data_IF_500539825550
#
_entry.id   IF_500539825550
#
_cell.length_a   1.000
_cell.length_b   1.000
_cell.length_c   1.000
_cell.angle_alpha   90.00
_cell.angle_beta   90.00
_cell.angle_gamma   90.00
#
_symmetry.space_group_name_H-M   'P 1'
#
loop_
_entity.id
_entity.type
_entity.pdbx_description
1 polymer ?
#
# COMPACT_ATOMS: atom_id res chain seq x y z
N UNK A 1 -0.29 -34.50 3.53
CA UNK A 1 1.24 -34.05 2.99
C UNK A 1 1.98 -33.68 4.77
N UNK A 2 3.47 -33.59 4.27
CA UNK A 2 4.16 -33.30 4.79
C UNK A 2 3.90 -31.87 5.52
N UNK A 3 3.71 -31.11 4.75
CA UNK A 3 4.20 -29.90 4.32
C UNK A 3 3.06 -28.93 4.28
N UNK A 4 3.03 -27.92 4.82
CA UNK A 4 1.21 -26.69 5.00
C UNK A 4 2.26 -25.57 4.34
N UNK A 5 1.84 -25.13 3.47
CA UNK A 5 2.36 -23.57 2.89
C UNK A 5 0.83 -23.19 3.77
N UNK A 6 1.07 -21.21 3.81
CA UNK A 6 0.50 -20.82 4.36
C UNK A 6 0.64 -19.32 4.52
N UNK A 7 0.05 -18.25 4.12
CA UNK A 7 0.48 -17.19 3.64
C UNK A 7 -0.45 -16.09 4.97
N UNK A 8 0.19 -15.84 6.77
CA UNK A 8 -0.33 -15.08 6.95
C UNK A 8 -0.31 -13.76 6.68
N UNK A 9 -1.17 -12.99 7.19
CA UNK A 9 -1.28 -11.21 7.20
C UNK A 9 -0.64 -10.89 7.36
N UNK A 10 0.52 -11.40 8.43
CA UNK A 10 1.45 -10.18 9.43
C UNK A 10 3.09 -10.32 8.48
N UNK A 11 2.87 -11.02 7.96
CA UNK A 11 4.16 -11.64 7.06
C UNK A 11 3.67 -11.20 5.43
N UNK A 12 5.25 -10.07 5.17
CA UNK A 12 5.45 -10.26 4.03
C UNK A 12 6.10 -11.53 2.74
N UNK A 13 6.29 -12.40 3.35
CA UNK A 13 6.24 -13.69 2.48
C UNK A 13 5.52 -14.86 2.97
N UNK A 14 4.91 -16.14 2.19
CA UNK A 14 4.67 -16.88 2.93
C UNK A 14 5.65 -17.66 3.91
N UNK A 15 5.02 -18.53 4.57
CA UNK A 15 5.53 -19.53 5.17
C UNK A 15 5.34 -20.93 4.66
N UNK A 16 6.13 -21.74 5.06
CA UNK A 16 5.93 -23.19 4.81
C UNK A 16 6.63 -24.18 6.04
N UNK A 17 5.64 -25.03 6.05
CA UNK A 17 6.28 -25.50 7.57
C UNK A 17 6.09 -27.03 7.26
N UNK A 18 7.61 -27.70 7.40
CA UNK A 18 7.84 -29.26 7.10
C UNK A 18 7.14 -29.73 8.58
N UNK A 19 6.48 -30.75 8.52
CA UNK A 19 6.62 -31.78 9.27
C UNK A 19 7.14 -33.42 9.40
N UNK A 20 7.24 -33.93 10.27
CA UNK A 20 7.79 -35.34 10.29
C UNK A 20 6.47 -35.70 11.67
N UNK A 21 5.71 -36.40 10.73
CA UNK A 21 4.89 -37.15 12.20
C UNK A 21 4.13 -35.86 12.54
N UNK A 22 3.55 -36.02 14.18
CA UNK A 22 3.12 -34.72 14.19
C UNK A 22 4.09 -33.50 15.01
N UNK A 23 5.44 -33.86 14.57
CA UNK A 23 6.49 -32.24 15.31
C UNK A 23 6.31 -31.75 14.15
N UNK A 24 6.93 -30.62 14.27
CA UNK A 24 7.45 -29.38 12.87
C UNK A 24 8.72 -29.52 13.13
N UNK A 25 9.12 -30.05 12.69
CA UNK A 25 10.73 -29.66 11.87
C UNK A 25 11.39 -28.14 11.58
N UNK A 26 10.29 -27.51 10.42
CA UNK A 26 10.83 -26.80 10.23
C UNK A 26 10.08 -25.49 9.64
N UNK A 27 10.38 -24.36 9.99
CA UNK A 27 9.55 -23.29 9.11
C UNK A 27 10.44 -22.96 8.15
N UNK A 28 10.05 -22.15 6.65
CA UNK A 28 10.49 -21.71 5.67
C UNK A 28 10.28 -20.30 5.00
N UNK A 29 10.38 -18.94 4.97
CA UNK A 29 9.93 -17.98 3.87
C UNK A 29 10.15 -18.78 2.78
N UNK A 30 9.07 -18.69 1.81
CA UNK A 30 9.36 -18.61 0.11
C UNK A 30 9.14 -17.60 -0.64
N UNK A 31 9.24 -18.12 -2.03
CA UNK A 31 8.97 -16.81 -3.15
C UNK A 31 7.73 -17.73 -3.32
N UNK A 32 6.54 -16.59 -3.40
CA UNK A 32 5.18 -17.43 -3.76
C UNK A 32 5.17 -17.43 -5.04
N UNK A 33 6.33 -16.80 -6.38
CA UNK A 33 5.90 -16.82 -7.73
C UNK A 33 7.47 -18.23 -7.88
N UNK A 34 8.25 -18.34 -7.61
CA UNK A 34 8.80 -19.18 -7.86
C UNK A 34 8.89 -21.07 -6.80
N UNK A 35 8.15 -20.56 -5.59
CA UNK A 35 8.18 -21.69 -4.34
C UNK A 35 9.30 -21.86 -4.35
N UNK A 36 10.21 -21.14 -4.11
CA UNK A 36 11.65 -21.71 -3.53
C UNK A 36 11.67 -21.42 -2.41
N UNK A 37 12.15 -21.94 -0.91
CA UNK A 37 12.30 -21.83 0.45
C UNK A 37 13.52 -20.67 -0.53
N UNK A 38 13.53 -19.83 0.73
CA UNK A 38 14.28 -18.77 0.52
C UNK A 38 14.82 -18.77 2.32
N UNK A 39 14.64 -18.05 3.44
CA UNK A 39 15.11 -18.27 4.65
C UNK A 39 14.21 -18.90 5.24
N UNK A 40 15.32 -19.72 6.52
CA UNK A 40 13.98 -20.46 7.55
C UNK A 40 14.14 -19.65 9.33
N UNK A 41 12.82 -19.57 9.50
CA UNK A 41 12.47 -18.65 10.79
C UNK A 41 12.45 -19.57 11.99
N UNK A 42 12.50 -19.47 13.24
CA UNK A 42 12.17 -20.40 14.30
C UNK A 42 10.84 -20.36 15.05
N UNK A 43 10.38 -19.44 14.46
CA UNK A 43 8.83 -19.10 15.16
C UNK A 43 7.91 -18.64 14.64
N UNK A 44 6.83 -18.86 14.10
CA UNK A 44 6.06 -17.76 13.27
C UNK A 44 4.56 -17.56 13.91
N UNK A 45 4.03 -16.44 14.37
CA UNK A 45 2.72 -16.41 15.02
C UNK A 45 1.72 -16.38 13.86
N UNK A 46 0.28 -16.67 13.97
CA UNK A 46 -0.45 -17.16 12.81
C UNK A 46 -1.44 -16.44 13.28
N UNK A 47 -1.38 -14.84 12.92
CA UNK A 47 -2.82 -14.31 12.92
C UNK A 47 -4.33 -14.73 12.28
N UNK A 48 -5.01 -14.67 12.84
CA UNK A 48 -6.80 -14.68 12.01
C UNK A 48 -6.54 -14.12 10.69
N UNK A 49 -6.98 -14.56 9.61
CA UNK A 49 -7.02 -13.80 8.30
C UNK A 49 -8.58 -13.30 8.42
N UNK A 50 -9.44 -12.71 9.56
CA UNK A 50 -10.07 -11.92 9.35
C UNK A 50 -10.55 -11.43 10.64
N UNK A 51 -11.38 -10.08 10.70
CA UNK A 51 -11.51 -9.26 11.76
C UNK A 51 -12.93 -10.34 12.28
N UNK A 52 -13.45 -10.58 12.10
CA UNK A 52 -14.54 -11.31 12.83
C UNK A 52 -14.18 -12.87 12.74
N UNK A 53 -13.77 -13.07 14.03
CA UNK A 53 -13.70 -14.18 14.54
C UNK A 53 -14.86 -14.66 15.85
N UNK A 54 -15.51 -15.75 15.65
CA UNK A 54 -16.93 -16.51 16.04
C UNK A 54 -17.08 -17.75 15.95
N UNK A 55 -17.35 -18.38 17.04
CA UNK A 55 -18.27 -19.76 17.09
C UNK A 55 -19.29 -19.59 16.59
N UNK A 56 -19.94 -21.00 16.95
CA UNK A 56 -20.82 -21.03 16.40
C UNK A 56 -22.36 -20.54 17.25
N UNK A 57 -22.24 -20.40 18.72
CA UNK A 57 -22.92 -19.18 19.19
C UNK A 57 -23.05 -17.99 19.42
N UNK A 58 -21.52 -17.54 19.13
CA UNK A 58 -21.87 -15.92 18.79
C UNK A 58 -22.50 -15.50 17.46
N UNK A 59 -22.29 -16.45 16.26
CA UNK A 59 -22.74 -16.37 14.66
C UNK A 59 -24.53 -16.23 15.45
N UNK A 60 -24.74 -17.26 15.83
CA UNK A 60 -26.26 -17.56 16.23
C UNK A 60 -26.99 -16.04 17.18
N UNK A 61 -26.05 -15.60 18.11
CA UNK A 61 -26.10 -13.93 18.39
C UNK A 61 -25.81 -13.37 17.58
N UNK A 62 -25.66 -12.91 16.79
CA UNK A 62 -25.35 -12.16 15.73
C UNK A 62 -26.76 -12.06 14.75
N UNK A 63 -26.50 -12.86 14.58
CA UNK A 63 -27.72 -13.55 13.51
C UNK A 63 -28.47 -13.14 14.33
N UNK A 64 -29.47 -12.96 15.49
CA UNK A 64 -30.52 -12.85 16.37
C UNK A 64 -30.72 -11.20 16.27
N UNK A 65 -29.02 -10.75 16.87
CA UNK A 65 -28.96 -9.09 16.43
C UNK A 65 -29.64 -8.27 15.07
N UNK A 66 -29.34 -9.12 14.07
CA UNK A 66 -29.19 -8.43 13.06
C UNK A 66 -30.99 -8.56 12.49
N UNK A 67 -31.65 -9.91 12.79
CA UNK A 67 -32.84 -9.73 13.11
C UNK A 67 -33.98 -8.57 13.56
N UNK A 68 -33.54 -8.39 15.03
CA UNK A 68 -33.99 -7.93 15.31
C UNK A 68 -33.55 -5.74 14.42
N UNK A 69 -32.26 -5.43 14.21
CA UNK A 69 -32.18 -4.48 13.58
C UNK A 69 -32.67 -4.51 11.92
N UNK A 70 -33.00 -5.36 11.54
CA UNK A 70 -34.02 -5.42 10.39
C UNK A 70 -35.49 -5.24 10.81
N UNK A 71 -35.86 -5.26 11.42
CA UNK A 71 -37.13 -4.62 12.38
C UNK A 71 -37.07 -3.07 12.28
N UNK A 72 -36.05 -3.21 13.29
CA UNK A 72 -36.11 -1.57 13.57
C UNK A 72 -35.72 -0.64 12.26
N UNK A 73 -35.30 -1.30 11.19
CA UNK A 73 -35.19 -0.67 10.02
C UNK A 73 -36.40 -0.82 9.08
N UNK A 74 -37.37 -1.30 9.68
CA UNK A 74 -38.96 -1.13 9.15
C UNK A 74 -38.79 -2.37 7.89
N UNK A 75 -37.75 -3.12 7.72
CA UNK A 75 -38.13 -4.04 6.62
C UNK A 75 -39.31 -4.86 6.79
N UNK A 76 -39.65 -5.11 5.28
CA UNK A 76 -40.59 -6.28 5.29
C UNK A 76 -40.08 -7.59 5.83
N UNK A 77 -41.15 -8.86 6.05
CA UNK A 77 -40.37 -10.04 5.45
C UNK A 77 -39.46 -10.52 4.49
N UNK A 78 -40.07 -10.06 3.91
CA UNK A 78 -38.90 -10.53 2.09
C UNK A 78 -37.47 -9.69 1.95
N UNK A 79 -37.72 -8.81 2.31
CA UNK A 79 -36.58 -7.57 2.65
C UNK A 79 -35.77 -8.25 3.62
N UNK A 80 -35.75 -8.76 5.24
CA UNK A 80 -35.69 -8.84 6.18
C UNK A 80 -34.85 -10.65 5.86
N UNK A 81 -35.35 -11.28 4.84
CA UNK A 81 -35.26 -12.71 4.63
C UNK A 81 -33.89 -12.24 3.72
N UNK A 82 -33.88 -11.60 2.74
CA UNK A 82 -32.44 -11.54 1.57
C UNK A 82 -31.59 -11.28 2.11
N UNK A 83 -31.83 -9.81 3.29
CA UNK A 83 -30.46 -9.13 3.66
C UNK A 83 -29.80 -10.30 4.90
N UNK A 84 -30.76 -11.18 5.72
CA UNK A 84 -30.04 -12.01 6.54
C UNK A 84 -29.66 -13.54 5.92
N UNK A 85 -30.04 -13.84 4.48
CA UNK A 85 -29.88 -14.86 3.87
C UNK A 85 -27.93 -15.19 3.97
N UNK A 86 -27.49 -14.00 3.37
CA UNK A 86 -26.14 -14.24 3.51
C UNK A 86 -24.93 -14.76 5.28
N UNK A 87 -25.80 -13.81 6.13
CA UNK A 87 -25.05 -14.32 7.49
C UNK A 87 -26.14 -15.85 7.61
N UNK A 88 -26.93 -16.43 7.44
CA UNK A 88 -27.57 -17.78 7.94
C UNK A 88 -26.78 -18.78 6.75
N UNK A 89 -26.19 -18.79 5.51
CA UNK A 89 -25.39 -19.11 4.89
C UNK A 89 -23.78 -19.44 4.95
N UNK A 90 -23.24 -18.68 5.12
CA UNK A 90 -21.86 -18.01 5.87
C UNK A 90 -21.71 -17.03 6.51
N UNK A 91 -21.78 -17.63 8.23
CA UNK A 91 -21.85 -16.84 8.94
C UNK A 91 -21.09 -15.14 9.17
N UNK A 92 -19.80 -16.42 8.76
CA UNK A 92 -18.82 -15.65 9.06
C UNK A 92 -17.91 -14.82 7.65
N UNK A 93 -18.89 -15.04 6.23
CA UNK A 93 -17.99 -14.96 5.07
C UNK A 93 -17.58 -13.52 4.77
N UNK A 94 -17.13 -12.82 3.53
CA UNK A 94 -17.15 -11.49 3.78
C UNK A 94 -18.17 -10.30 3.53
N UNK A 95 -17.77 -9.47 4.12
CA UNK A 95 -19.19 -8.25 3.95
C UNK A 95 -19.52 -8.38 5.95
N UNK A 96 -18.87 -9.27 6.84
CA UNK A 96 -19.28 -9.14 7.93
C UNK A 96 -18.69 -8.16 9.17
N UNK A 97 -17.85 -7.39 8.62
CA UNK A 97 -16.83 -6.66 9.14
C UNK A 97 -17.35 -5.22 9.36
N UNK A 98 -18.05 -4.66 8.89
CA UNK A 98 -18.97 -3.60 9.32
C UNK A 98 -20.41 -4.13 10.31
N UNK A 99 -20.81 -5.17 10.52
CA UNK A 99 -21.15 -5.53 11.90
C UNK A 99 -20.36 -6.37 12.98
N UNK A 100 -19.39 -6.14 12.89
CA UNK A 100 -18.33 -7.09 14.24
C UNK A 100 -19.08 -6.88 15.11
N UNK A 101 -19.54 -5.54 15.68
CA UNK A 101 -20.05 -5.37 16.77
C UNK A 101 -21.79 -6.54 17.25
N UNK A 102 -21.90 -7.52 16.33
CA UNK A 102 -22.99 -8.08 16.72
C UNK A 102 -22.27 -9.77 17.27
N UNK A 103 -21.24 -9.78 16.86
CA UNK A 103 -20.60 -10.99 16.77
C UNK A 103 -19.44 -10.64 18.00
N UNK A 104 -18.78 -9.82 18.67
CA UNK A 104 -18.09 -9.61 19.65
C UNK A 104 -17.86 -8.39 20.30
N UNK A 105 -17.50 -7.98 22.04
CA UNK A 105 -17.45 -6.87 22.15
C UNK A 105 -16.62 -6.17 21.18
N UNK A 106 -16.68 -4.74 20.72
CA UNK A 106 -15.82 -3.83 20.30
C UNK A 106 -14.97 -3.27 21.32
N UNK A 107 -13.34 -3.35 20.57
CA UNK A 107 -12.77 -2.33 21.33
C UNK A 107 -12.57 -0.97 20.43
N UNK A 108 -11.71 0.12 21.04
CA UNK A 108 -11.29 1.28 20.49
C UNK A 108 -9.85 0.97 20.20
N UNK A 109 -8.93 2.18 19.15
CA UNK A 109 -7.83 2.04 19.08
C UNK A 109 -7.04 2.34 20.87
N UNK A 110 -7.88 3.28 20.95
CA UNK A 110 -7.39 3.63 22.93
C UNK A 110 -7.22 2.17 23.61
N UNK A 111 -7.99 1.25 23.85
CA UNK A 111 -7.45 0.00 24.22
C UNK A 111 -6.25 -0.12 24.07
N UNK A 112 -5.56 -0.51 22.91
CA UNK A 112 -3.73 -0.39 22.78
C UNK A 112 -3.31 0.34 22.79
N UNK A 113 -3.04 1.46 23.31
CA UNK A 113 -2.32 2.17 23.80
C UNK A 113 -2.18 3.00 24.79
N UNK A 114 -1.13 2.92 25.25
CA UNK A 114 -0.21 3.05 26.56
C UNK A 114 -0.76 4.09 27.31
N UNK A 115 -1.11 4.34 28.21
CA UNK A 115 -2.13 5.08 28.97
C UNK A 115 -0.45 6.57 29.08
N UNK A 116 0.84 6.25 28.52
CA UNK A 116 1.55 7.37 29.08
C UNK A 116 2.20 7.66 27.93
N UNK A 117 1.38 6.99 26.33
CA UNK A 117 1.67 7.83 25.15
C UNK A 117 0.95 9.35 25.28
N UNK A 118 2.16 10.07 23.88
CA UNK A 118 1.68 11.12 23.78
C UNK A 118 0.82 10.96 22.32
N UNK A 119 -0.02 11.86 22.41
CA UNK A 119 -0.85 12.31 21.00
C UNK A 119 -0.12 13.65 20.31
N UNK A 120 -0.10 13.11 19.35
CA UNK A 120 0.63 14.14 18.06
C UNK A 120 -1.17 14.11 17.63
N UNK A 121 -1.07 16.13 17.47
CA UNK A 121 -2.15 16.38 16.61
C UNK A 121 -1.36 17.04 15.51
N UNK A 122 -1.27 16.86 14.45
CA UNK A 122 -0.24 17.02 12.98
C UNK A 122 -1.40 18.34 12.49
N UNK A 123 -1.81 19.75 12.82
CA UNK A 123 -2.72 20.95 12.72
C UNK A 123 -3.88 20.24 12.81
N UNK A 124 -4.52 20.58 14.06
CA UNK A 124 -5.63 20.06 14.76
C UNK A 124 -7.14 20.49 13.63
N UNK A 125 -7.21 21.42 13.42
CA UNK A 125 -8.24 22.43 12.57
C UNK A 125 -8.65 21.19 11.59
N UNK A 126 -7.22 20.95 10.65
CA UNK A 126 -7.38 20.10 9.78
C UNK A 126 -8.24 18.29 9.84
N UNK A 127 -7.56 18.14 10.91
CA UNK A 127 -7.67 17.16 11.75
C UNK A 127 -9.32 17.00 11.90
N UNK A 128 -9.70 18.27 12.41
CA UNK A 128 -11.50 17.92 12.79
C UNK A 128 -12.10 18.53 12.05
N UNK A 129 -11.55 19.23 10.26
CA UNK A 129 -12.34 19.26 9.33
C UNK A 129 -12.69 17.53 8.51
N UNK A 130 -11.49 16.75 8.29
CA UNK A 130 -11.31 15.64 7.83
C UNK A 130 -12.52 14.38 8.83
N UNK A 131 -12.45 14.63 10.02
CA UNK A 131 -12.86 13.84 10.68
C UNK A 131 -14.59 14.05 10.67
N UNK A 132 -14.99 15.72 10.67
CA UNK A 132 -16.37 16.42 10.26
C UNK A 132 -16.57 15.48 8.40
N UNK A 133 -15.75 15.61 7.77
CA UNK A 133 -16.09 15.08 6.49
C UNK A 133 -16.65 13.88 6.28
N UNK A 134 -16.04 12.92 6.92
CA UNK A 134 -16.09 11.74 7.13
C UNK A 134 -17.25 11.11 8.08
N UNK A 135 -17.67 11.77 9.22
CA UNK A 135 -18.83 11.60 9.42
C UNK A 135 -20.14 12.05 8.55
N UNK A 136 -20.19 12.92 8.22
CA UNK A 136 -20.98 13.47 7.00
C UNK A 136 -21.15 12.30 5.69
N UNK A 137 -19.99 11.83 5.30
CA UNK A 137 -19.89 10.87 4.62
C UNK A 137 -20.54 9.30 5.02
N UNK A 138 -20.78 9.59 6.19
CA UNK A 138 -20.81 8.18 6.72
C UNK A 138 -22.51 8.25 7.01
N UNK A 139 -22.81 9.09 7.38
CA UNK A 139 -24.41 9.39 7.44
C UNK A 139 -24.63 9.33 6.26
N UNK A 140 -24.36 10.14 4.94
CA UNK A 140 -25.09 9.92 3.90
C UNK A 140 -25.09 8.61 3.36
N UNK A 141 -24.21 7.90 3.38
CA UNK A 141 -23.96 6.38 3.17
C UNK A 141 -24.87 5.24 4.19
N UNK A 142 -25.01 6.06 5.22
CA UNK A 142 -26.05 5.21 5.97
C UNK A 142 -27.73 5.73 5.60
N UNK A 143 -27.91 6.76 5.24
CA UNK A 143 -29.15 7.26 4.80
C UNK A 143 -29.69 6.17 3.30
N UNK A 144 -28.33 6.21 2.15
CA UNK A 144 -28.61 5.54 1.17
C UNK A 144 -28.75 3.99 1.06
N UNK A 145 -28.08 3.39 2.32
CA UNK A 145 -28.29 1.69 2.59
C UNK A 145 -29.64 1.97 2.78
N UNK A 146 -30.37 2.47 3.80
CA UNK A 146 -31.57 2.27 4.62
C UNK A 146 -32.89 3.08 3.25
N UNK A 147 -32.45 3.86 2.00
CA UNK A 147 -33.61 4.13 1.07
C UNK A 147 -33.42 2.86 0.11
N UNK A 148 -32.64 2.28 0.40
CA UNK A 148 -32.41 1.23 -0.84
C UNK A 148 -33.02 -0.22 -0.29
N UNK A 149 -33.16 -0.42 0.92
CA UNK A 149 -33.92 -1.30 2.01
C UNK A 149 -32.36 -2.37 2.34
N UNK A 150 -30.97 -1.70 2.31
CA UNK A 150 -30.02 -2.62 2.46
C UNK A 150 -29.62 -2.75 4.03
N UNK A 151 -29.47 -3.66 4.61
CA UNK A 151 -29.25 -3.87 6.20
C UNK A 151 -27.85 -3.32 6.60
N UNK A 152 -27.60 -2.55 7.52
CA UNK A 152 -26.79 -1.90 7.70
C UNK A 152 -26.75 -1.54 9.30
N UNK A 153 -25.65 -1.68 10.14
CA UNK A 153 -25.62 -0.97 11.43
C UNK A 153 -26.16 0.33 11.75
N UNK A 154 -25.77 0.60 12.91
CA UNK A 154 -25.63 2.18 13.14
C UNK A 154 -24.34 2.32 13.47
N UNK A 155 -24.23 4.29 12.93
CA UNK A 155 -22.66 4.52 13.25
C UNK A 155 -22.49 4.05 14.16
N UNK A 156 -22.91 4.60 15.34
CA UNK A 156 -22.38 4.02 16.88
C UNK A 156 -21.70 2.98 17.22
N UNK A 157 -22.28 1.90 16.49
CA UNK A 157 -22.18 0.68 16.35
C UNK A 157 -20.27 0.37 15.91
N UNK A 158 -19.82 1.17 15.43
CA UNK A 158 -18.95 0.94 14.27
C UNK A 158 -17.83 2.28 14.47
N UNK A 159 -18.36 3.53 14.97
CA UNK A 159 -17.62 4.50 14.71
C UNK A 159 -17.82 5.14 15.91
N UNK A 160 -16.58 5.59 16.77
CA UNK A 160 -16.42 6.57 18.04
C UNK A 160 -16.87 7.94 17.60
N UNK A 161 -18.14 8.30 17.87
CA UNK A 161 -17.97 9.65 17.45
C UNK A 161 -17.48 11.05 18.27
N UNK A 162 -16.73 12.18 17.60
CA UNK A 162 -15.55 12.95 18.46
C UNK A 162 -15.54 13.39 19.58
N UNK A 163 -17.12 13.88 19.80
CA UNK A 163 -17.61 14.01 21.44
C UNK A 163 -17.47 13.06 22.24
N UNK A 164 -16.89 11.93 21.78
CA UNK A 164 -16.46 10.96 23.03
C UNK A 164 -15.01 10.72 22.86
N UNK A 165 -14.07 11.71 22.29
CA UNK A 165 -13.08 11.13 21.77
C UNK A 165 -11.87 11.94 23.47
N UNK A 166 -12.00 13.02 23.83
CA UNK A 166 -11.18 13.25 25.36
C UNK A 166 -11.36 12.47 26.54
N UNK A 167 -12.62 11.94 26.93
CA UNK A 167 -13.13 10.56 27.75
C UNK A 167 -11.80 9.08 27.05
N UNK A 168 -11.54 9.26 26.12
CA UNK A 168 -11.00 7.79 25.89
C UNK A 168 -9.36 8.37 25.88
N UNK A 169 -8.81 9.69 25.60
CA UNK A 169 -7.90 10.13 25.40
C UNK A 169 -7.19 9.88 27.00
N UNK A 170 -7.86 10.19 27.69
CA UNK A 170 -7.66 10.14 29.56
C UNK A 170 -6.58 11.10 29.50
N UNK A 171 -5.45 10.91 30.83
CA UNK A 171 -4.43 11.32 30.94
C UNK A 171 -3.18 11.97 29.82
N UNK A 172 -3.23 11.24 28.87
CA UNK A 172 -2.41 11.32 27.66
C UNK A 172 -2.05 12.85 27.51
N UNK A 173 -0.59 12.89 27.36
CA UNK A 173 -0.36 14.13 26.60
C UNK A 173 -0.76 14.39 25.52
N UNK A 174 -1.41 15.60 24.88
CA UNK A 174 -1.84 15.98 23.91
C UNK A 174 -0.44 16.67 22.94
N UNK A 175 0.03 16.74 22.15
CA UNK A 175 0.81 18.23 21.54
C UNK A 175 0.19 18.32 20.21
N UNK A 176 0.02 19.70 20.01
CA UNK A 176 -0.40 19.89 18.67
C UNK A 176 0.58 20.99 18.23
N UNK A 177 0.75 20.05 16.77
CA UNK A 177 1.60 21.05 15.77
C UNK A 177 0.96 21.42 14.35
N UNK A 178 1.38 23.10 14.96
CA UNK A 178 0.92 24.06 13.89
C UNK A 178 1.64 24.82 13.08
N UNK A 179 1.44 24.74 11.46
CA UNK A 179 2.43 26.02 11.01
C UNK A 179 2.81 27.10 10.90
N UNK A 180 1.82 27.36 11.33
CA UNK A 180 1.69 29.40 11.56
C UNK A 180 1.53 29.03 13.68
N UNK A 181 2.23 30.22 14.06
CA UNK A 181 2.00 30.69 15.66
C UNK A 181 0.54 31.18 15.54
N UNK A 182 -0.18 30.32 16.44
CA UNK A 182 -1.54 31.01 17.26
C UNK A 182 -1.01 31.55 17.86
N UNK A 183 -2.42 32.66 18.24
CA UNK A 183 -2.18 33.84 19.22
C UNK A 183 -1.46 33.46 20.90
N UNK A 184 -1.06 33.69 21.03
CA UNK A 184 0.08 32.80 22.07
C UNK A 184 -0.41 32.90 23.58
N UNK A 185 -0.82 31.56 23.87
CA UNK A 185 -1.54 30.38 24.34
C UNK A 185 -0.01 29.93 24.97
N UNK A 186 -0.13 30.06 26.60
CA UNK A 186 0.42 29.95 27.53
C UNK A 186 0.71 28.14 27.11
N UNK A 187 1.80 27.55 26.90
CA UNK A 187 2.57 26.76 27.04
C UNK A 187 2.92 26.19 24.84
N UNK A 188 2.83 27.21 24.72
CA UNK A 188 3.57 26.67 22.86
C UNK A 188 4.63 27.18 22.75
N UNK A 189 5.54 26.32 22.17
CA UNK A 189 6.72 26.48 21.82
C UNK A 189 6.81 26.43 20.26
N UNK A 190 7.74 28.22 19.79
CA UNK A 190 7.68 28.19 18.53
C UNK A 190 9.22 27.60 17.96
N UNK A 191 9.14 27.06 16.64
CA UNK A 191 10.58 26.46 16.26
C UNK A 191 10.21 27.31 15.05
N UNK A 192 11.90 28.27 14.41
CA UNK A 192 11.41 28.86 13.31
C UNK A 192 12.41 27.90 12.40
N UNK A 193 11.14 27.44 11.36
CA UNK A 193 11.84 26.68 10.45
C UNK A 193 11.59 27.00 8.71
N UNK A 194 12.14 26.94 7.99
CA UNK A 194 12.00 26.94 6.45
C UNK A 194 12.20 26.04 5.76
N UNK A 195 10.86 26.31 4.28
CA UNK A 195 11.38 25.26 3.18
C UNK A 195 12.56 25.44 2.57
N UNK A 196 12.55 24.62 1.48
CA UNK A 196 13.58 24.87 0.05
C UNK A 196 13.46 25.36 -0.65
N UNK A 197 11.86 26.36 -0.80
CA UNK A 197 11.51 26.31 -2.16
C UNK A 197 13.12 27.76 -3.20
N UNK A 198 12.73 28.52 -2.39
CA UNK A 198 13.72 29.09 -2.76
C UNK A 198 14.94 28.29 -3.32
N UNK A 199 15.57 27.74 -2.91
CA UNK A 199 16.82 26.32 -3.28
C UNK A 199 16.35 25.52 -4.46
N UNK A 200 14.95 25.21 -4.55
CA UNK A 200 14.46 24.41 -5.39
C UNK A 200 14.32 25.39 -6.88
N UNK A 201 13.71 26.70 -6.36
CA UNK A 201 13.21 27.67 -7.65
C UNK A 201 14.50 28.24 -8.27
N UNK A 202 15.90 28.50 -7.32
CA UNK A 202 17.18 28.66 -7.85
C UNK A 202 17.98 27.77 -9.18
N UNK A 203 17.80 26.15 -8.45
CA UNK A 203 17.96 24.77 -8.82
C UNK A 203 17.47 24.98 -10.63
N UNK A 204 16.04 25.03 -10.95
CA UNK A 204 15.34 25.10 -12.06
C UNK A 204 15.79 25.94 -12.90
N UNK A 205 16.16 27.62 -12.26
CA UNK A 205 16.54 28.48 -13.40
C UNK A 205 18.22 28.03 -13.84
N UNK A 206 18.63 27.54 -12.92
CA UNK A 206 20.27 26.40 -13.38
C UNK A 206 19.74 25.58 -14.07
N UNK A 207 18.33 25.25 -14.79
CA UNK A 207 18.53 23.44 -15.63
C UNK A 207 19.13 24.06 -16.90
N UNK A 208 19.79 23.06 -17.27
CA UNK A 208 20.47 22.77 -18.84
C UNK A 208 21.84 23.85 -18.69
N UNK A 209 22.35 24.45 -17.66
CA UNK A 209 23.38 25.27 -17.84
C UNK A 209 24.62 24.03 -17.20
N UNK A 210 25.74 24.03 -18.01
CA UNK A 210 26.88 23.08 -17.99
C UNK A 210 26.93 22.73 -16.06
N UNK A 211 26.60 23.82 -15.25
CA UNK A 211 26.65 23.59 -13.65
C UNK A 211 25.69 23.90 -13.22
N UNK A 212 24.39 23.15 -13.31
CA UNK A 212 23.44 22.87 -12.58
C UNK A 212 23.04 23.15 -11.30
N UNK A 213 23.91 22.34 -10.58
CA UNK A 213 24.14 22.22 -8.64
C UNK A 213 24.69 23.48 -8.04
N UNK A 214 25.03 24.47 -8.98
CA UNK A 214 25.80 25.32 -8.11
C UNK A 214 25.18 26.10 -7.06
N UNK A 215 23.56 26.31 -7.01
CA UNK A 215 22.63 27.05 -6.27
C UNK A 215 22.66 25.87 -4.58
N UNK A 216 22.99 24.60 -4.84
CA UNK A 216 22.66 23.22 -4.02
C UNK A 216 24.34 23.33 -3.35
N UNK A 217 25.35 23.71 -4.06
CA UNK A 217 26.52 23.45 -3.53
C UNK A 217 26.97 24.82 -2.84
N UNK A 218 26.73 26.31 -3.32
CA UNK A 218 26.83 27.39 -2.36
C UNK A 218 25.99 26.91 -0.79
N UNK A 219 24.50 26.40 -1.42
CA UNK A 219 23.76 26.56 -0.32
C UNK A 219 24.31 25.35 1.08
N UNK A 220 24.86 24.44 1.18
CA UNK A 220 25.64 23.94 1.65
C UNK A 220 27.12 24.18 2.19
N UNK A 221 27.97 24.99 0.98
CA UNK A 221 28.96 25.90 1.93
C UNK A 221 28.04 26.82 3.03
N UNK A 222 27.38 27.80 2.19
CA UNK A 222 26.63 28.90 3.39
C UNK A 222 25.88 28.09 4.52
N UNK A 223 25.81 26.69 4.50
CA UNK A 223 25.11 26.19 5.74
C UNK A 223 26.27 25.45 6.78
N UNK A 224 27.20 25.34 5.91
CA UNK A 224 28.72 24.66 6.54
C UNK A 224 29.72 26.22 7.20
N UNK A 225 29.06 27.43 6.83
CA UNK A 225 29.33 28.76 7.28
C UNK A 225 28.77 29.22 8.50
N UNK A 226 27.51 28.89 8.68
CA UNK A 226 26.77 29.04 9.27
C UNK A 226 26.91 28.04 10.65
N UNK A 227 27.82 27.16 10.74
CA UNK A 227 28.07 26.29 11.42
C UNK A 227 27.17 24.72 12.25
N UNK A 228 26.16 24.70 10.50
CA UNK A 228 24.96 23.44 10.12
C UNK A 228 25.24 22.59 10.20
N UNK A 229 24.81 21.80 10.09
CA UNK A 229 24.56 20.14 9.85
C UNK A 229 23.50 20.05 8.62
N UNK A 230 24.26 19.68 7.42
CA UNK A 230 23.57 19.84 6.05
C UNK A 230 23.56 18.08 5.74
N UNK A 231 22.24 17.88 5.78
CA UNK A 231 22.24 16.61 5.49
C UNK A 231 21.02 16.18 4.20
N UNK A 232 22.05 15.36 2.98
CA UNK A 232 21.36 15.55 2.10
C UNK A 232 20.63 13.92 1.77
N UNK A 233 19.11 13.54 1.51
CA UNK A 233 18.33 12.53 1.68
C UNK A 233 18.23 11.85 0.55
N UNK A 234 18.99 10.85 0.21
CA UNK A 234 18.98 10.14 -1.42
C UNK A 234 18.11 8.95 -1.21
N UNK A 235 17.57 8.56 -1.77
CA UNK A 235 16.41 7.53 -2.21
C UNK A 235 17.29 6.12 -2.14
N UNK A 236 18.00 5.58 -2.75
CA UNK A 236 19.23 4.62 -2.86
C UNK A 236 20.99 4.66 -2.66
N UNK A 237 21.45 3.77 -2.73
CA UNK A 237 23.33 3.78 -2.48
C UNK A 237 23.64 4.67 -3.95
N UNK A 238 22.97 3.92 -5.10
CA UNK A 238 23.43 4.42 -6.53
C UNK A 238 23.30 5.89 -7.24
N UNK A 239 22.25 6.09 -6.50
CA UNK A 239 21.98 7.78 -6.41
C UNK A 239 23.08 8.80 -5.29
N UNK A 240 23.23 8.22 -4.01
CA UNK A 240 24.29 8.37 -2.52
C UNK A 240 25.31 8.92 -3.51
N UNK A 241 25.87 7.64 -4.23
CA UNK A 241 27.29 7.84 -4.47
C UNK A 241 27.39 8.84 -6.13
N UNK A 242 26.36 8.51 -6.82
CA UNK A 242 26.27 9.66 -7.63
C UNK A 242 26.13 11.42 -7.48
N UNK A 243 25.73 11.58 -6.63
CA UNK A 243 25.23 12.71 -5.93
C UNK A 243 27.02 13.38 -5.09
N UNK A 244 27.69 11.93 -4.23
CA UNK A 244 28.65 12.62 -3.11
C UNK A 244 30.16 13.18 -4.46
N UNK A 245 29.84 12.40 -5.78
CA UNK A 245 30.63 12.10 -6.62
C UNK A 245 30.56 13.92 -7.52
N UNK A 246 29.23 14.41 -7.73
CA UNK A 246 28.93 15.53 -8.01
C UNK A 246 29.29 16.39 -7.74
N UNK A 247 28.81 16.86 -6.15
CA UNK A 247 29.02 17.78 -5.38
C UNK A 247 30.63 17.89 -5.27
N UNK A 248 31.56 16.55 -5.44
CA UNK A 248 32.78 16.94 -5.21
C UNK A 248 33.54 17.84 -5.94
N UNK A 249 33.02 17.68 -7.51
CA UNK A 249 32.91 18.83 -8.63
C UNK A 249 33.30 20.51 -8.37
N UNK A 250 32.28 20.53 -7.26
CA UNK A 250 32.20 21.86 -6.63
C UNK A 250 32.38 22.11 -5.60
N UNK A 251 33.96 21.42 -5.02
CA UNK A 251 34.12 21.49 -3.29
C UNK A 251 33.78 21.58 -2.62
N UNK A 252 32.30 20.36 -2.54
CA UNK A 252 31.38 20.22 -1.32
C UNK A 252 31.86 18.81 -1.33
N UNK A 253 32.73 18.35 0.61
CA UNK A 253 32.93 17.19 0.51
C UNK A 253 31.65 16.63 1.48
N UNK A 254 30.97 15.72 1.04
CA UNK A 254 30.16 14.72 1.46
C UNK A 254 30.07 13.45 2.07
N UNK A 255 30.07 13.66 3.41
CA UNK A 255 30.25 12.45 4.52
C UNK A 255 29.26 11.05 4.45
N UNK A 256 29.26 9.88 3.86
CA UNK A 256 28.52 9.40 3.52
C UNK A 256 27.61 8.66 5.20
N UNK A 257 26.51 8.46 5.78
CA UNK A 257 26.40 8.35 6.91
C UNK A 257 24.98 7.10 6.46
N UNK A 258 25.08 6.06 7.30
CA UNK A 258 24.12 4.73 7.37
C UNK A 258 22.66 4.95 7.74
N UNK A 259 22.72 6.54 8.34
CA UNK A 259 21.10 6.77 9.21
C UNK A 259 21.10 8.19 9.29
N UNK A 260 19.94 8.75 9.40
CA UNK A 260 20.48 10.29 9.93
C UNK A 260 20.80 10.14 11.10
N UNK A 261 21.51 11.32 11.55
CA UNK A 261 21.97 11.74 12.61
C UNK A 261 21.64 13.36 12.61
N UNK A 262 21.43 13.52 14.14
CA UNK A 262 20.70 14.14 14.60
C UNK A 262 21.92 15.93 15.11
N UNK A 263 21.98 17.06 14.66
CA UNK A 263 23.41 17.92 15.17
C UNK A 263 23.66 17.69 16.06
N UNK A 264 24.90 17.59 16.40
CA UNK A 264 25.70 17.51 17.62
C UNK A 264 27.28 18.41 17.45
N UNK A 265 28.09 18.16 18.50
CA UNK A 265 29.39 18.74 18.26
C UNK A 265 30.24 18.08 17.21
N UNK A 266 30.05 16.64 16.88
CA UNK A 266 30.81 15.64 15.85
C UNK A 266 29.82 16.08 15.21
N UNK A 267 29.35 16.37 14.56
CA UNK A 267 28.71 16.88 12.84
C UNK A 267 28.49 18.50 12.80
N UNK A 268 29.26 19.29 13.61
CA UNK A 268 28.75 21.09 13.21
C UNK A 268 29.66 20.83 12.26
N UNK A 269 28.79 22.09 11.35
CA UNK A 269 29.44 22.37 10.43
C UNK A 269 30.00 21.34 8.95
N UNK A 270 29.24 20.22 8.93
CA UNK A 270 29.56 19.08 8.13
C UNK A 270 28.71 18.64 7.01
N UNK A 271 28.71 18.21 5.77
CA UNK A 271 27.75 17.67 5.03
C UNK A 271 27.80 16.42 5.24
N UNK A 272 26.45 15.85 5.09
CA UNK A 272 26.21 14.26 5.06
C UNK A 272 25.44 13.70 4.24
N UNK A 273 25.27 12.49 4.05
CA UNK A 273 24.39 11.59 2.81
C UNK A 273 24.04 10.73 3.75
N UNK A 274 22.70 10.54 4.23
CA UNK A 274 21.63 9.24 3.97
C UNK A 274 21.38 8.44 2.98
N UNK A 275 20.56 7.15 2.98
CA UNK A 275 19.42 6.93 2.34
C UNK A 275 18.03 6.47 3.33
N UNK A 276 17.35 7.61 2.48
CA UNK A 276 16.01 7.33 3.23
C UNK A 276 15.31 7.78 2.26
N UNK A 277 13.76 7.88 2.89
CA UNK A 277 12.56 8.31 2.60
C UNK A 277 11.77 9.72 2.78
N UNK A 278 12.50 11.11 2.59
CA UNK A 278 11.82 12.50 3.01
C UNK A 278 10.92 13.04 2.23
N UNK A 279 9.81 13.12 1.78
CA UNK A 279 8.90 14.13 1.01
C UNK A 279 8.95 15.46 0.80
N UNK A 280 9.75 16.24 1.94
CA UNK A 280 10.32 17.79 1.51
C UNK A 280 11.38 17.69 2.63
N UNK A 281 12.41 18.76 2.28
CA UNK A 281 13.74 18.93 3.30
C UNK A 281 12.90 20.16 3.79
N UNK A 282 14.11 20.66 4.62
CA UNK A 282 13.72 21.81 5.47
C UNK A 282 15.03 22.52 5.66
N UNK A 283 15.14 23.91 6.22
CA UNK A 283 15.93 24.26 6.94
C UNK A 283 15.49 25.14 8.34
N UNK A 284 16.17 24.13 9.42
CA UNK A 284 15.64 24.00 11.05
C UNK A 284 17.20 25.34 11.75
N UNK A 285 17.03 26.50 11.83
CA UNK A 285 17.94 27.13 12.48
C UNK A 285 18.93 27.32 13.64
N UNK A 286 17.41 26.86 14.25
CA UNK A 286 17.35 26.73 15.68
C UNK A 286 18.15 25.55 16.43
N UNK A 287 18.27 24.91 15.39
CA UNK A 287 18.60 23.10 15.65
C UNK A 287 20.00 23.23 14.74
N UNK A 288 20.20 24.58 14.18
CA UNK A 288 21.50 24.31 13.08
C UNK A 288 21.61 23.15 12.04
N UNK A 289 20.43 22.67 11.83
CA UNK A 289 20.04 21.72 10.72
C UNK A 289 19.80 22.14 9.30
N UNK A 290 20.20 21.57 8.50
CA UNK A 290 19.47 21.65 6.74
C UNK A 290 19.48 20.24 6.32
N UNK A 291 18.08 19.68 5.67
CA UNK A 291 18.00 18.42 5.15
C UNK A 291 17.02 19.09 3.62
N UNK A 292 17.87 18.17 2.89
CA UNK A 292 17.91 18.35 1.20
C UNK A 292 17.28 16.86 1.17
N UNK A 293 16.58 17.38 0.06
CA UNK A 293 15.92 15.77 -0.52
C UNK A 293 16.15 15.56 -1.95
N UNK A 294 16.85 14.77 -2.33
CA UNK A 294 16.94 13.86 -3.64
C UNK A 294 15.74 14.70 -4.92
N UNK A 295 14.55 14.58 -4.96
CA UNK A 295 12.59 14.72 -4.84
C UNK A 295 13.56 16.99 -5.00
N UNK A 296 14.07 17.94 -4.57
CA UNK A 296 14.08 18.98 -4.25
C UNK A 296 15.12 19.35 -5.19
N UNK A 297 16.76 18.43 -5.24
CA UNK A 297 17.45 18.69 -6.33
C UNK A 297 17.26 18.53 -8.14
N UNK A 298 16.56 17.22 -8.17
CA UNK A 298 16.62 16.74 -9.12
C UNK A 298 15.00 17.19 -9.81
N UNK A 299 14.01 17.73 -9.36
CA UNK A 299 12.80 17.67 -9.27
C UNK A 299 12.00 16.15 -8.74
N UNK A 300 10.65 16.58 -8.35
CA UNK A 300 9.86 15.50 -8.06
C UNK A 300 10.31 14.34 -9.40
N UNK A 301 10.84 13.28 -9.33
CA UNK A 301 10.01 12.13 -10.42
C UNK A 301 8.46 12.02 -9.56
N UNK A 302 7.73 11.42 -10.40
CA UNK A 302 6.29 11.21 -10.01
C UNK A 302 6.41 10.17 -9.33
N UNK A 303 6.31 9.67 -8.28
CA UNK A 303 6.51 8.55 -7.81
C UNK A 303 5.98 7.21 -9.09
N UNK A 304 7.40 6.51 -9.31
CA UNK A 304 7.04 5.60 -10.14
C UNK A 304 6.15 4.46 -9.28
N UNK A 305 4.49 4.79 -9.23
CA UNK A 305 3.66 3.46 -8.66
C UNK A 305 4.76 2.59 -8.62
N UNK A 306 4.69 2.38 -7.19
CA UNK A 306 5.24 0.83 -6.59
C UNK A 306 4.27 -0.05 -7.53
N UNK A 307 5.47 -0.65 -8.46
CA UNK A 307 4.84 -2.51 -9.03
C UNK A 307 3.90 -2.31 -8.69
N UNK A 308 2.89 -2.28 -8.98
CA UNK A 308 1.59 -2.93 -8.37
C UNK A 308 1.64 -4.24 -8.02
N UNK A 309 1.40 -4.42 -6.90
CA UNK A 309 1.38 -5.86 -6.64
C UNK A 309 -0.18 -6.34 -6.78
N UNK A 310 0.34 -7.08 -7.91
CA UNK A 310 -0.98 -7.03 -8.93
C UNK A 310 -0.70 -6.91 -10.25
N UNK A 311 -0.13 -7.96 -10.94
CA UNK A 311 -0.72 -9.28 -11.80
C UNK A 311 0.05 -10.16 -11.90
N UNK A 312 -1.18 -11.39 -11.51
CA UNK A 312 -0.74 -12.60 -10.95
C UNK A 312 0.19 -12.96 -12.56
N UNK A 313 1.17 -13.72 -12.52
CA UNK A 313 1.40 -14.41 -13.54
C UNK A 313 0.17 -15.19 -13.64
N UNK A 314 -0.53 -15.36 -15.01
CA UNK A 314 -1.16 -16.31 -15.24
C UNK A 314 -0.81 -17.53 -15.08
N UNK A 315 -1.21 -18.37 -14.55
CA UNK A 315 -0.79 -19.72 -14.32
C UNK A 315 -1.59 -20.71 -14.82
N UNK A 316 -1.41 -22.23 -15.26
CA UNK A 316 -2.37 -22.89 -15.87
C UNK A 316 -3.60 -23.37 -15.09
N UNK A 317 -3.60 -22.90 -13.96
CA UNK A 317 -4.90 -23.15 -13.72
C UNK A 317 -6.03 -22.01 -13.41
N UNK A 318 -5.57 -21.10 -13.90
CA UNK A 318 -6.24 -19.75 -13.69
C UNK A 318 -7.36 -19.71 -15.37
N UNK A 319 -6.76 -20.70 -16.36
CA UNK A 319 -7.25 -20.64 -17.89
C UNK A 319 -8.29 -21.49 -17.87
N UNK A 320 -9.81 -21.10 -18.71
CA UNK A 320 -10.82 -21.35 -18.54
C UNK A 320 -11.08 -21.39 -19.84
N UNK A 321 -11.80 -22.25 -20.85
CA UNK A 321 -11.95 -22.56 -21.99
C UNK A 321 -12.91 -21.14 -22.69
N UNK A 322 -12.48 -20.75 -23.52
CA UNK A 322 -13.00 -19.66 -23.75
C UNK A 322 -12.78 -17.94 -23.57
N UNK A 323 -11.66 -18.05 -22.47
CA UNK A 323 -10.79 -17.27 -21.66
C UNK A 323 -9.95 -16.15 -22.65
N UNK A 324 -10.31 -14.88 -22.71
CA UNK A 324 -9.21 -13.46 -23.35
C UNK A 324 -8.06 -13.68 -22.89
N UNK A 325 -7.10 -13.84 -23.46
CA UNK A 325 -5.90 -13.90 -23.41
C UNK A 325 -4.99 -13.19 -24.43
N UNK A 326 -4.07 -12.04 -24.01
CA UNK A 326 -3.29 -11.33 -24.52
C UNK A 326 -2.03 -11.95 -24.38
N UNK A 327 -1.12 -12.45 -25.75
CA UNK A 327 0.15 -12.73 -26.07
C UNK A 327 0.91 -11.60 -26.32
N UNK A 328 2.40 -11.05 -26.03
CA UNK A 328 3.31 -10.04 -25.96
C UNK A 328 3.40 -9.59 -27.70
N UNK A 329 3.14 -10.58 -28.43
CA UNK A 329 3.59 -10.49 -30.21
C UNK A 329 2.30 -10.16 -30.87
N UNK A 330 1.22 -10.89 -30.67
CA UNK A 330 0.11 -11.75 -31.18
C UNK A 330 -1.14 -10.23 -31.05
N UNK A 331 -0.87 -9.73 -29.87
CA UNK A 331 -2.36 -9.04 -29.34
C UNK A 331 -3.51 -10.19 -28.60
N UNK A 332 -5.09 -10.20 -28.97
CA UNK A 332 -5.63 -10.48 -28.11
C UNK A 332 -6.04 -11.60 -28.85
N UNK A 333 -5.77 -12.71 -28.20
CA UNK A 333 -6.55 -13.96 -28.44
C UNK A 333 -7.11 -14.46 -27.94
N UNK A 334 -7.95 -15.88 -27.78
CA UNK A 334 -9.04 -16.59 -27.00
C UNK A 334 -8.37 -17.75 -26.83
N UNK A 335 -8.32 -18.23 -25.88
CA UNK A 335 -7.81 -19.58 -25.53
C UNK A 335 -8.95 -20.64 -25.33
N UNK A 336 -8.35 -21.98 -26.22
CA UNK A 336 -9.42 -23.07 -26.68
C UNK A 336 -9.21 -24.37 -26.13
N UNK A 337 -8.16 -24.19 -24.74
CA UNK A 337 -7.44 -25.49 -24.12
C UNK A 337 -6.43 -25.92 -24.51
N UNK A 338 -5.94 -27.18 -24.11
CA UNK A 338 -4.29 -27.52 -24.27
C UNK A 338 -4.79 -29.28 -25.22
N UNK A 339 -3.63 -28.88 -26.34
CA UNK A 339 -3.64 -29.96 -27.23
C UNK A 339 -2.32 -30.62 -27.02
N UNK A 340 -2.24 -32.06 -27.13
CA UNK A 340 -1.07 -33.02 -27.29
C UNK A 340 -0.85 -33.20 -28.80
N UNK A 341 0.60 -31.93 -28.60
CA UNK A 341 1.03 -32.19 -30.51
C UNK A 341 2.28 -33.29 -31.16
N UNK A 342 2.88 -33.86 -31.32
CA UNK A 342 3.58 -34.43 -31.68
C UNK A 342 4.82 -33.75 -32.61
N UNK A 343 5.96 -33.13 -32.57
CA UNK A 343 6.57 -32.27 -33.71
C UNK A 343 7.55 -33.45 -33.74
N UNK A 344 8.62 -34.24 -34.91
CA UNK A 344 9.64 -34.57 -34.91
C UNK A 344 9.77 -35.51 -34.32
N UNK A 345 8.65 -36.10 -33.74
CA UNK A 345 8.89 -37.64 -33.07
C UNK A 345 8.81 -37.12 -31.34
N UNK A 346 8.92 -35.85 -30.94
CA UNK A 346 8.90 -35.74 -29.46
C UNK A 346 7.49 -35.05 -29.16
N UNK A 347 6.53 -35.52 -28.41
CA UNK A 347 5.63 -35.16 -27.70
C UNK A 347 5.38 -34.00 -26.95
N UNK A 348 4.55 -33.37 -27.47
CA UNK A 348 4.75 -31.96 -26.11
C UNK A 348 3.30 -31.39 -25.87
N UNK A 349 3.26 -30.81 -24.80
CA UNK A 349 2.05 -30.23 -24.35
C UNK A 349 1.90 -28.52 -25.18
N UNK A 350 0.72 -28.48 -25.89
CA UNK A 350 0.42 -26.71 -26.06
C UNK A 350 -0.96 -26.44 -25.60
N UNK A 351 -0.83 -24.54 -25.88
CA UNK A 351 -1.81 -24.17 -25.70
C UNK A 351 -2.36 -24.12 -26.70
N UNK A 352 -3.55 -24.36 -27.15
CA UNK A 352 -4.36 -23.53 -28.55
C UNK A 352 -5.39 -22.37 -28.45
N UNK A 353 -4.57 -21.65 -29.24
CA UNK A 353 -4.91 -19.86 -28.97
C UNK A 353 -5.57 -19.89 -30.17
N UNK A 354 -7.28 -19.16 -30.60
CA UNK A 354 -7.83 -18.62 -31.66
C UNK A 354 -7.33 -17.44 -31.83
N UNK A 355 -7.25 -16.31 -33.30
CA UNK A 355 -7.41 -14.54 -33.21
C UNK A 355 -8.31 -14.94 -34.39
N UNK A 356 -8.41 -13.74 -34.66
CA UNK A 356 -9.17 -12.84 -35.49
C UNK A 356 -9.31 -13.69 -36.81
N UNK A 357 -10.68 -14.02 -37.17
CA UNK A 357 -10.43 -15.20 -38.93
C UNK A 357 -10.25 -16.11 -39.18
N UNK A 358 -10.27 -17.32 -37.50
CA UNK A 358 -10.07 -18.36 -37.20
C UNK A 358 -8.81 -18.80 -37.16
N UNK A 359 -7.59 -18.00 -37.16
CA UNK A 359 -6.16 -17.78 -37.33
C UNK A 359 -5.85 -19.16 -35.78
N UNK A 360 -4.92 -19.52 -36.23
CA UNK A 360 -4.90 -20.46 -34.96
C UNK A 360 -3.38 -20.31 -34.46
N UNK A 361 -3.09 -20.47 -33.44
CA UNK A 361 -1.63 -20.48 -33.00
C UNK A 361 -1.31 -21.62 -31.70
N UNK A 362 -0.40 -22.11 -31.83
CA UNK A 362 -0.06 -23.68 -31.05
C UNK A 362 1.02 -22.80 -30.08
N UNK A 363 1.03 -22.09 -28.79
CA UNK A 363 2.03 -21.97 -27.88
C UNK A 363 2.41 -23.12 -27.05
N UNK A 364 3.83 -23.95 -27.01
CA UNK A 364 5.02 -24.75 -26.07
C UNK A 364 3.96 -24.08 -24.41
N UNK A 365 3.75 -24.83 -23.75
CA UNK A 365 3.27 -25.08 -22.42
C UNK A 365 4.82 -24.17 -21.95
N UNK A 366 6.05 -24.43 -22.39
CA UNK A 366 7.40 -23.86 -21.89
C UNK A 366 7.39 -22.33 -22.02
N UNK A 367 6.46 -21.93 -23.16
CA UNK A 367 6.58 -20.35 -23.31
C UNK A 367 5.34 -19.81 -22.99
N UNK A 368 4.49 -20.21 -21.79
CA UNK A 368 3.27 -19.37 -21.44
C UNK A 368 3.71 -18.23 -20.79
N UNK A 369 4.83 -18.59 -20.42
CA UNK A 369 5.19 -16.39 -19.90
C UNK A 369 4.78 -15.56 -20.44
N UNK A 370 4.89 -15.90 -22.42
CA UNK A 370 3.95 -14.96 -23.12
C UNK A 370 2.57 -14.52 -23.22
N UNK A 371 2.09 -14.77 -22.70
CA UNK A 371 0.40 -15.23 -22.41
C UNK A 371 0.00 -14.62 -21.65
N UNK A 372 -1.01 -13.48 -21.65
CA UNK A 372 -1.43 -13.58 -20.16
C UNK A 372 -2.92 -13.62 -19.97
N UNK A 373 -3.85 -13.54 -19.21
CA UNK A 373 -5.29 -13.29 -19.17
C UNK A 373 -5.56 -11.98 -19.00
N UNK A 374 -6.88 -11.77 -20.04
CA UNK A 374 -6.98 -10.43 -20.27
C UNK A 374 -8.62 -10.27 -19.84
N UNK A 375 -8.95 -9.59 -18.84
CA UNK A 375 -10.01 -9.26 -18.35
C UNK A 375 -10.37 -7.12 -18.74
N UNK A 376 -11.40 -7.78 -19.30
CA UNK A 376 -11.87 -6.39 -19.78
C UNK A 376 -12.63 -5.46 -19.27
N UNK A 377 -12.61 -3.87 -19.27
CA UNK A 377 -13.77 -3.24 -18.20
C UNK A 377 -14.83 -3.04 -19.15
N UNK A 378 -15.87 -3.97 -18.07
CA UNK A 378 -17.01 -3.71 -19.16
C UNK A 378 -17.67 -4.97 -19.32
N UNK A 379 -16.62 -6.26 -19.28
CA UNK A 379 -16.98 -7.95 -19.50
C UNK A 379 -16.69 -8.51 -20.90
N UNK A 380 -16.38 -9.62 -20.85
CA UNK A 380 -15.74 -10.51 -22.41
C UNK A 380 -16.58 -10.13 -23.42
N UNK A 381 -17.66 -9.63 -23.46
CA UNK A 381 -18.98 -9.11 -24.73
C UNK A 381 -18.42 -8.62 -25.58
N UNK A 382 -17.67 -8.47 -26.51
CA UNK A 382 -17.99 -7.49 -27.31
C UNK A 382 -16.14 -6.84 -27.88
N UNK A 383 -15.60 -7.70 -27.09
CA UNK A 383 -13.81 -7.65 -27.61
C UNK A 383 -13.21 -8.12 -28.95
N UNK A 384 -12.67 -7.33 -29.76
CA UNK A 384 -12.50 -7.78 -30.65
C UNK A 384 -10.84 -8.43 -30.72
N UNK A 385 -11.19 -9.88 -31.14
CA UNK A 385 -9.43 -10.69 -31.70
C UNK A 385 -9.12 -10.11 -32.68
N UNK A 386 -7.23 -10.21 -32.45
CA UNK A 386 -6.45 -9.35 -33.11
C UNK A 386 -6.32 -10.79 -34.17
N UNK A 387 -5.59 -9.76 -35.24
CA UNK A 387 -4.94 -10.60 -36.20
C UNK A 387 -3.85 -11.06 -35.78
N UNK A 388 -3.22 -12.09 -35.88
CA UNK A 388 -2.08 -12.83 -36.14
C UNK A 388 -1.10 -11.66 -37.68
N UNK A 389 0.09 -10.81 -37.13
CA UNK A 389 0.65 -10.23 -38.14
C UNK A 389 0.28 -9.13 -38.67
N UNK A 390 -1.19 -8.48 -37.92
CA UNK A 390 -1.94 -6.97 -38.19
C UNK A 390 -1.00 -5.83 -37.26
N UNK A 391 -1.22 -4.35 -38.02
CA UNK A 391 -0.35 -3.62 -37.04
C UNK A 391 -1.41 -2.84 -36.43
N UNK A 392 -2.39 -3.87 -36.08
CA UNK A 392 -3.61 -2.50 -35.01
C UNK A 392 -3.05 -2.75 -33.33
N UNK A 393 -1.92 -3.93 -33.05
CA UNK A 393 -1.57 -4.07 -32.03
C UNK A 393 -0.13 -3.47 -31.50
N UNK A 394 0.68 -3.21 -32.47
CA UNK A 394 2.23 -2.51 -32.78
C UNK A 394 1.81 -1.19 -32.34
N UNK A 395 0.85 -0.29 -32.95
CA UNK A 395 0.20 1.12 -32.38
C UNK A 395 0.00 1.26 -30.77
N UNK A 396 -0.53 0.16 -30.25
CA UNK A 396 -1.23 0.17 -28.94
C UNK A 396 -0.01 -0.12 -27.95
N UNK A 397 1.34 -0.60 -27.95
CA UNK A 397 1.96 -0.55 -26.81
C UNK A 397 2.94 0.58 -27.18
#
# INVERSE_FOLDING_TARGET
>A
GWIIDLFPPFYDKPLRLEFFGDDLESIRTYDPSTQRSLGKVEEAVILPAREVIAGEEEAEEAYAGLKRRCHKLGMNRSEAQEALAPFSTDPLGPGREPFLSYYSKTATLWDFIPEDAAIVLDVRDEVMARVGEFFAEAEAGAQRAQKAGRLSPELSESYVAPEKWLPLWGNRPVIEVEPLMGEDGAGAIAFETRDNLDLVAALRRHRGEERLLTPLAEELLRSRERGHHAVIVAQNGAMALKLREFLREYGVVVEPEDHFSWPSAANAATTSLCIGSLARGFRFPGEKLTLITQAEIFGMKGKRPAPRRGLTRTSLGDLKENDLIVHADFGIGRFRGMTRITVEGVEGDYLHLEYAGGDKLYLPVTRMALIQRYTAPGGEEGVALDKIGGVRWEKAC
#
